data_IF_827690695308
#
_entry.id   IF_827690695308
#
_cell.length_a   1.000
_cell.length_b   1.000
_cell.length_c   1.000
_cell.angle_alpha   90.00
_cell.angle_beta   90.00
_cell.angle_gamma   90.00
#
_symmetry.space_group_name_H-M   'P 1'
#
loop_
_entity.id
_entity.type
_entity.pdbx_description
1 polymer ?
#
# COMPACT_ATOMS: atom_id res chain seq x y z
N UNK A 1 -71.05 -51.44 -51.85
CA UNK A 1 -71.10 -49.71 -52.03
C UNK A 1 -70.20 -48.88 -51.20
N UNK A 2 -69.99 -49.58 -49.91
CA UNK A 2 -69.05 -48.95 -48.90
C UNK A 2 -67.36 -49.23 -49.70
N UNK A 3 -66.92 -50.16 -50.57
CA UNK A 3 -65.75 -49.70 -50.35
C UNK A 3 -64.76 -48.71 -51.73
N UNK A 4 -66.22 -48.37 -52.64
CA UNK A 4 -65.41 -47.46 -53.30
C UNK A 4 -65.51 -46.00 -53.03
N UNK A 5 -66.08 -45.18 -52.11
CA UNK A 5 -65.85 -44.64 -51.23
C UNK A 5 -64.89 -44.59 -49.92
N UNK A 6 -64.42 -45.46 -49.92
CA UNK A 6 -62.99 -45.41 -49.19
C UNK A 6 -61.88 -45.04 -49.89
N UNK A 7 -61.93 -46.00 -50.89
CA UNK A 7 -60.73 -46.24 -51.97
C UNK A 7 -60.47 -44.20 -52.23
N UNK A 8 -61.86 -43.61 -52.74
CA UNK A 8 -61.40 -42.37 -53.34
C UNK A 8 -61.20 -41.48 -52.49
N UNK A 9 -62.02 -42.06 -50.94
CA UNK A 9 -61.31 -41.08 -49.81
C UNK A 9 -59.83 -40.70 -49.19
N UNK A 10 -59.26 -42.31 -49.57
CA UNK A 10 -57.80 -42.23 -49.40
C UNK A 10 -57.08 -41.70 -50.35
N UNK A 11 -57.58 -42.04 -51.88
CA UNK A 11 -57.12 -41.02 -52.54
C UNK A 11 -56.99 -39.32 -52.86
N UNK A 12 -58.16 -38.57 -52.16
CA UNK A 12 -58.20 -37.47 -52.42
C UNK A 12 -57.36 -37.31 -51.03
N UNK A 13 -57.10 -37.84 -50.42
CA UNK A 13 -56.19 -37.64 -48.87
C UNK A 13 -54.58 -37.52 -49.41
N UNK A 14 -54.30 -38.62 -50.12
CA UNK A 14 -52.82 -38.62 -51.21
C UNK A 14 -52.90 -37.03 -51.41
N UNK A 15 -53.47 -36.33 -51.82
CA UNK A 15 -53.15 -35.50 -52.84
C UNK A 15 -53.80 -34.24 -52.58
N UNK A 16 -54.43 -33.91 -51.44
CA UNK A 16 -54.67 -32.80 -50.02
C UNK A 16 -53.93 -32.69 -49.22
N UNK A 17 -53.52 -34.06 -48.49
CA UNK A 17 -51.88 -34.40 -47.54
C UNK A 17 -51.12 -34.04 -47.88
N UNK A 18 -50.02 -34.16 -49.02
CA UNK A 18 -49.05 -33.10 -49.21
C UNK A 18 -49.27 -31.41 -49.40
N UNK A 19 -50.16 -30.88 -49.99
CA UNK A 19 -50.59 -29.76 -50.54
C UNK A 19 -50.82 -28.91 -48.70
N UNK A 20 -51.45 -29.61 -47.76
CA UNK A 20 -51.17 -28.69 -46.20
C UNK A 20 -50.60 -28.98 -45.06
N UNK A 21 -50.45 -30.15 -45.47
CA UNK A 21 -49.20 -31.35 -44.23
C UNK A 21 -47.51 -30.34 -44.42
N UNK A 22 -47.08 -30.17 -45.81
CA UNK A 22 -45.79 -29.70 -45.71
C UNK A 22 -45.87 -28.44 -45.54
N UNK A 23 -46.49 -27.26 -45.88
CA UNK A 23 -46.56 -25.93 -45.59
C UNK A 23 -46.92 -25.82 -43.82
N UNK A 24 -47.52 -27.03 -43.26
CA UNK A 24 -47.64 -26.53 -41.89
C UNK A 24 -46.09 -27.14 -41.21
N UNK A 25 -45.36 -28.47 -42.17
CA UNK A 25 -44.29 -28.68 -41.46
C UNK A 25 -43.20 -27.91 -41.35
N UNK A 26 -43.08 -26.76 -42.90
CA UNK A 26 -41.93 -26.47 -43.42
C UNK A 26 -42.09 -25.31 -42.09
N UNK A 27 -43.99 -24.28 -41.74
CA UNK A 27 -43.98 -22.95 -40.76
C UNK A 27 -43.47 -23.61 -39.46
N UNK A 28 -43.94 -25.22 -38.81
CA UNK A 28 -43.04 -25.28 -37.73
C UNK A 28 -41.92 -25.29 -37.48
N UNK A 29 -40.89 -25.96 -38.38
CA UNK A 29 -39.28 -26.28 -38.70
C UNK A 29 -39.15 -24.65 -38.46
N UNK A 30 -39.58 -23.59 -39.26
CA UNK A 30 -39.15 -22.38 -39.44
C UNK A 30 -39.01 -21.88 -38.44
N UNK A 31 -40.19 -21.68 -37.45
CA UNK A 31 -41.32 -21.28 -36.19
C UNK A 31 -39.94 -21.64 -35.37
N UNK A 32 -39.61 -23.19 -35.41
CA UNK A 32 -38.60 -24.07 -34.59
C UNK A 32 -37.41 -23.43 -34.58
N UNK A 33 -36.83 -23.26 -35.91
CA UNK A 33 -35.31 -22.70 -35.86
C UNK A 33 -35.49 -21.28 -35.88
N UNK A 34 -36.86 -20.35 -35.66
CA UNK A 34 -36.46 -19.08 -35.43
C UNK A 34 -36.33 -18.72 -33.94
N UNK A 35 -36.76 -19.75 -33.31
CA UNK A 35 -36.76 -19.67 -31.66
C UNK A 35 -35.34 -19.89 -31.21
N UNK A 36 -34.94 -20.99 -31.98
CA UNK A 36 -33.47 -21.29 -31.59
C UNK A 36 -32.58 -20.62 -31.72
N UNK A 37 -32.34 -19.64 -33.32
CA UNK A 37 -31.73 -18.81 -33.38
C UNK A 37 -31.68 -17.49 -32.56
N UNK A 38 -33.15 -16.86 -32.28
CA UNK A 38 -32.94 -16.14 -30.88
C UNK A 38 -32.64 -16.51 -30.04
N UNK A 39 -32.92 -17.50 -28.92
CA UNK A 39 -32.04 -18.09 -28.03
C UNK A 39 -30.76 -18.03 -28.06
N UNK A 40 -29.94 -18.32 -29.07
CA UNK A 40 -28.83 -18.74 -29.42
C UNK A 40 -27.90 -17.23 -29.43
N UNK A 41 -28.65 -15.98 -30.07
CA UNK A 41 -28.61 -14.72 -29.87
C UNK A 41 -28.51 -13.95 -28.73
N UNK A 42 -29.74 -14.19 -28.09
CA UNK A 42 -29.66 -13.86 -26.56
C UNK A 42 -28.68 -14.19 -25.23
N UNK A 43 -28.20 -15.87 -25.50
CA UNK A 43 -27.09 -16.15 -24.99
C UNK A 43 -25.64 -15.44 -25.67
N UNK A 44 -25.65 -15.24 -26.86
CA UNK A 44 -24.62 -14.82 -26.90
C UNK A 44 -23.96 -12.67 -26.34
N UNK A 45 -25.43 -12.16 -26.43
CA UNK A 45 -25.10 -11.01 -25.80
C UNK A 45 -25.27 -10.98 -24.72
N UNK A 46 -26.09 -11.71 -24.04
CA UNK A 46 -25.88 -11.92 -22.25
C UNK A 46 -24.07 -12.48 -22.34
N UNK A 47 -24.17 -13.23 -22.95
CA UNK A 47 -22.19 -13.39 -22.88
C UNK A 47 -21.41 -12.35 -22.92
N UNK A 48 -21.51 -11.64 -23.85
CA UNK A 48 -21.13 -10.10 -24.50
C UNK A 48 -21.48 -9.06 -23.33
N UNK A 49 -22.44 -9.15 -22.74
CA UNK A 49 -22.20 -8.26 -21.40
C UNK A 49 -21.69 -8.24 -20.55
N UNK A 50 -21.32 -9.78 -19.51
CA UNK A 50 -21.05 -10.14 -18.65
C UNK A 50 -19.59 -10.26 -19.07
N UNK A 51 -18.69 -10.18 -20.50
CA UNK A 51 -17.56 -10.21 -20.22
C UNK A 51 -17.17 -8.49 -20.51
N UNK A 52 -18.25 -7.92 -21.02
CA UNK A 52 -18.26 -6.26 -20.49
C UNK A 52 -17.89 -5.68 -19.41
N UNK A 53 -18.72 -6.65 -18.52
CA UNK A 53 -18.66 -6.17 -17.15
C UNK A 53 -17.82 -6.77 -16.44
N UNK A 54 -17.27 -7.97 -16.83
CA UNK A 54 -15.88 -8.25 -16.04
C UNK A 54 -14.60 -7.52 -16.40
N UNK A 55 -14.39 -6.91 -17.80
CA UNK A 55 -13.72 -5.95 -17.94
C UNK A 55 -13.35 -5.03 -17.54
N UNK A 56 -14.48 -4.15 -17.60
CA UNK A 56 -15.27 -3.13 -16.61
C UNK A 56 -14.61 -3.02 -15.25
N UNK A 57 -15.15 -4.31 -14.12
CA UNK A 57 -14.65 -4.67 -13.48
C UNK A 57 -13.15 -4.55 -12.74
N UNK A 58 -12.22 -5.32 -13.90
CA UNK A 58 -11.40 -5.70 -13.97
C UNK A 58 -10.36 -4.47 -14.24
N UNK A 59 -10.99 -2.98 -14.78
CA UNK A 59 -10.26 -1.73 -15.03
C UNK A 59 -10.35 -1.15 -14.00
N UNK A 60 -11.75 -0.66 -12.98
CA UNK A 60 -12.14 -0.38 -11.89
C UNK A 60 -11.21 -0.66 -10.53
N UNK A 61 -10.53 -1.82 -10.63
CA UNK A 61 -9.76 -2.70 -9.63
C UNK A 61 -7.92 -2.08 -10.04
N UNK A 62 -7.77 -1.94 -11.13
CA UNK A 62 -6.76 -1.30 -11.81
C UNK A 62 -6.68 -0.05 -10.95
N UNK A 63 -7.30 0.60 -11.47
CA UNK A 63 -7.49 2.02 -11.25
C UNK A 63 -7.25 2.44 -9.75
N UNK A 64 -7.81 1.78 -9.30
CA UNK A 64 -8.26 1.67 -7.52
C UNK A 64 -6.93 1.34 -6.83
N UNK A 65 -6.49 0.15 -7.27
CA UNK A 65 -4.52 -0.22 -7.24
C UNK A 65 -3.62 0.99 -7.35
N UNK A 66 -3.72 1.41 -8.45
CA UNK A 66 -3.18 2.88 -8.80
C UNK A 66 -3.33 3.98 -7.62
N UNK A 67 -4.28 4.26 -7.47
CA UNK A 67 -4.43 5.57 -6.71
C UNK A 67 -4.32 5.14 -5.64
N UNK A 68 -4.25 4.10 -4.84
CA UNK A 68 -3.88 3.55 -3.55
C UNK A 68 -2.22 3.53 -3.15
N UNK A 69 -1.71 3.13 -4.61
CA UNK A 69 -0.02 3.19 -4.21
C UNK A 69 0.10 5.06 -4.42
N UNK A 70 -0.39 5.43 -5.11
CA UNK A 70 -0.42 7.15 -5.53
C UNK A 70 -0.39 7.70 -3.67
N UNK A 71 -1.42 7.50 -3.42
CA UNK A 71 -1.56 8.45 -1.99
C UNK A 71 -0.77 7.76 -0.82
N UNK A 72 -0.18 6.21 -0.77
CA UNK A 72 0.59 5.66 0.02
C UNK A 72 1.98 6.40 0.01
N UNK A 73 2.15 6.84 -1.40
CA UNK A 73 3.48 7.76 -2.03
C UNK A 73 3.25 9.23 -1.06
N UNK A 74 2.66 9.85 -1.35
CA UNK A 74 2.26 10.89 -1.12
C UNK A 74 2.07 11.41 0.02
N UNK A 75 1.79 10.53 0.82
CA UNK A 75 2.18 10.26 2.50
C UNK A 75 3.28 10.35 2.67
N UNK A 76 3.85 9.09 2.11
CA UNK A 76 5.85 9.22 2.55
C UNK A 76 6.24 9.98 2.69
N UNK A 77 6.31 11.38 1.29
CA UNK A 77 6.55 12.16 0.62
C UNK A 77 6.27 12.94 1.88
N UNK A 78 4.94 13.59 2.05
CA UNK A 78 4.30 14.56 3.21
C UNK A 78 5.08 14.13 4.37
N UNK A 79 5.47 12.65 4.92
CA UNK A 79 6.22 12.75 6.21
C UNK A 79 7.36 13.10 6.29
N UNK A 80 8.32 12.96 4.87
CA UNK A 80 9.25 13.11 4.78
C UNK A 80 10.00 15.11 4.75
N UNK A 81 8.69 16.00 3.81
CA UNK A 81 8.48 17.21 4.56
C UNK A 81 8.53 17.57 5.89
N UNK A 82 7.43 17.03 6.58
CA UNK A 82 7.47 17.33 8.15
C UNK A 82 8.57 17.28 9.03
N UNK A 83 9.47 15.98 8.24
CA UNK A 83 10.91 16.01 9.28
C UNK A 83 11.71 16.81 9.18
N UNK A 84 11.56 17.19 7.43
CA UNK A 84 12.62 18.75 7.15
C UNK A 84 11.68 19.98 7.86
N UNK A 85 10.30 20.30 8.01
CA UNK A 85 10.23 20.91 9.42
C UNK A 85 11.21 20.55 10.47
N UNK A 86 10.93 20.11 11.09
CA UNK A 86 11.49 19.68 12.24
C UNK A 86 13.00 19.78 12.29
N UNK A 87 13.44 19.31 11.07
CA UNK A 87 15.03 19.88 11.07
C UNK A 87 15.31 21.59 11.04
N UNK A 88 14.09 22.51 10.61
CA UNK A 88 14.32 23.43 10.47
C UNK A 88 14.08 24.17 12.12
N UNK A 89 13.11 23.75 12.62
CA UNK A 89 13.22 24.23 13.70
C UNK A 89 14.01 23.83 14.80
N UNK A 90 14.62 22.56 14.38
CA UNK A 90 15.93 22.53 15.52
C UNK A 90 16.87 23.12 15.09
N UNK A 91 17.34 23.47 13.83
CA UNK A 91 18.15 24.26 13.47
C UNK A 91 18.47 25.89 13.71
N UNK A 92 17.26 26.48 14.80
CA UNK A 92 17.00 27.66 14.97
C UNK A 92 17.61 28.23 16.52
N UNK A 93 18.59 27.26 17.03
CA UNK A 93 19.38 27.75 17.97
C UNK A 93 18.54 26.75 19.29
N UNK A 94 18.34 25.48 19.29
CA UNK A 94 17.62 25.34 20.49
C UNK A 94 18.22 25.37 21.82
N UNK A 95 17.93 26.55 22.66
CA UNK A 95 18.35 26.52 24.02
C UNK A 95 17.90 26.13 24.75
N UNK A 96 17.00 25.48 25.53
CA UNK A 96 16.33 24.71 26.07
C UNK A 96 15.30 23.52 25.38
N UNK A 97 15.37 22.47 26.94
CA UNK A 97 14.40 21.14 26.83
C UNK A 97 12.88 21.33 26.10
N UNK A 98 12.46 22.24 26.21
CA UNK A 98 11.14 22.64 25.25
C UNK A 98 10.66 23.12 23.74
N UNK A 99 12.19 23.32 23.43
CA UNK A 99 12.38 23.05 21.74
C UNK A 99 11.95 21.83 21.52
N UNK A 100 12.55 21.10 21.60
CA UNK A 100 12.62 19.88 21.13
C UNK A 100 10.80 18.96 21.11
N UNK A 101 10.26 19.29 22.46
CA UNK A 101 9.14 18.82 23.19
C UNK A 101 8.11 19.65 22.32
N UNK A 102 8.50 20.81 21.75
CA UNK A 102 7.41 21.46 21.21
C UNK A 102 7.79 21.05 19.51
N UNK A 103 8.71 20.79 19.20
CA UNK A 103 8.85 20.25 17.49
C UNK A 103 8.91 18.95 17.28
N UNK A 104 8.97 18.58 18.47
CA UNK A 104 8.38 17.03 18.24
C UNK A 104 6.78 16.72 18.39
N UNK A 105 6.40 17.57 19.42
CA UNK A 105 4.91 17.42 19.57
C UNK A 105 4.32 18.23 17.87
N UNK A 106 4.47 19.24 17.46
CA UNK A 106 4.12 19.54 15.89
C UNK A 106 4.62 18.15 15.41
N UNK A 107 5.54 18.07 15.20
CA UNK A 107 5.78 16.62 13.90
C UNK A 107 5.35 15.15 14.51
N UNK A 108 4.57 14.89 15.45
CA UNK A 108 3.60 13.73 15.84
C UNK A 108 2.60 13.97 15.57
N UNK A 109 1.83 15.19 15.51
CA UNK A 109 0.55 15.75 15.07
C UNK A 109 0.27 15.04 13.82
N UNK A 110 0.86 15.65 12.82
CA UNK A 110 1.23 15.55 11.45
C UNK A 110 1.82 14.54 11.12
N UNK A 111 2.08 13.51 11.75
CA UNK A 111 2.37 11.85 11.52
C UNK A 111 1.41 11.41 11.32
N UNK A 112 0.76 11.35 12.75
CA UNK A 112 -0.46 11.02 12.83
C UNK A 112 -1.82 10.71 11.60
N UNK A 113 -1.62 12.37 11.56
CA UNK A 113 -2.28 12.58 10.01
C UNK A 113 -2.03 11.73 8.76
N UNK A 114 -0.49 11.54 8.44
CA UNK A 114 0.19 11.12 7.24
C UNK A 114 -0.39 9.37 7.86
N UNK A 115 0.30 8.86 8.72
CA UNK A 115 -0.14 7.51 9.18
C UNK A 115 -1.40 7.14 8.89
N UNK A 116 -2.59 7.65 9.35
CA UNK A 116 -3.69 7.15 9.04
C UNK A 116 -4.03 6.64 7.80
N UNK A 117 -3.83 7.53 6.65
CA UNK A 117 -3.84 7.67 5.24
C UNK A 117 -3.35 6.37 4.60
N UNK A 118 -2.08 6.29 5.31
CA UNK A 118 -1.47 4.99 4.89
C UNK A 118 -1.91 3.50 5.25
N UNK A 119 -2.55 3.76 6.17
CA UNK A 119 -3.01 2.62 7.34
C UNK A 119 -4.40 2.87 6.49
N UNK A 120 -5.08 3.15 5.70
CA UNK A 120 -6.27 2.63 5.16
C UNK A 120 -6.26 1.81 4.29
N UNK A 121 -4.68 2.34 3.23
CA UNK A 121 -4.31 2.02 2.10
C UNK A 121 -3.28 0.22 2.29
N UNK A 122 -2.93 0.29 3.58
CA UNK A 122 -1.95 -0.78 3.35
C UNK A 122 -2.19 -2.08 3.16
N UNK A 123 -3.37 -2.41 3.32
CA UNK A 123 -4.17 -3.60 2.64
C UNK A 123 -4.16 -4.14 1.42
N UNK A 124 -3.70 -3.03 0.45
CA UNK A 124 -3.43 -3.17 -0.74
C UNK A 124 -2.16 -3.31 -1.14
N UNK A 125 -1.12 -2.95 -0.90
CA UNK A 125 0.07 -2.94 -0.64
C UNK A 125 0.46 -4.33 -0.75
N UNK A 126 1.39 -4.68 -1.63
CA UNK A 126 2.47 -5.95 -1.59
C UNK A 126 3.23 -5.89 -0.30
N UNK A 127 3.60 -7.37 0.05
CA UNK A 127 4.45 -7.59 1.29
C UNK A 127 5.49 -6.67 1.14
N UNK A 128 6.22 -6.86 0.18
CA UNK A 128 7.71 -6.28 0.01
C UNK A 128 7.58 -4.57 0.25
N UNK A 129 6.49 -4.18 -0.32
CA UNK A 129 6.10 -2.95 0.37
C UNK A 129 5.93 -2.67 1.37
N UNK A 130 5.31 -3.58 2.29
CA UNK A 130 4.65 -3.14 3.58
C UNK A 130 6.06 -3.36 4.75
N UNK A 131 6.69 -4.77 4.06
CA UNK A 131 7.81 -4.57 4.95
C UNK A 131 8.97 -3.22 4.87
N UNK A 132 9.17 -2.87 4.29
CA UNK A 132 9.66 -1.38 3.79
C UNK A 132 9.14 -0.18 4.70
N UNK A 133 7.18 -0.06 4.67
CA UNK A 133 6.84 0.34 5.69
C UNK A 133 7.31 0.65 7.09
N UNK A 134 7.22 -0.68 7.32
CA UNK A 134 7.35 -1.18 8.66
C UNK A 134 9.38 -0.77 9.41
N UNK A 135 9.85 -0.61 8.03
CA UNK A 135 11.21 -0.21 8.42
C UNK A 135 11.41 1.62 8.35
N UNK A 136 10.57 1.90 7.39
CA UNK A 136 9.91 3.37 7.61
C UNK A 136 10.14 3.95 8.78
N UNK A 137 8.95 3.07 9.57
CA UNK A 137 8.38 3.27 11.23
C UNK A 137 9.22 3.24 12.16
N UNK A 138 10.21 2.55 11.89
CA UNK A 138 10.77 1.83 12.69
C UNK A 138 12.22 3.02 13.24
N UNK A 139 12.32 3.25 11.54
CA UNK A 139 13.36 4.65 11.32
C UNK A 139 12.71 5.57 12.31
N UNK A 140 11.07 6.14 12.45
CA UNK A 140 10.61 7.27 12.89
C UNK A 140 11.03 7.57 14.78
N UNK A 141 10.44 5.88 14.78
CA UNK A 141 10.74 5.62 15.97
C UNK A 141 12.15 5.47 16.55
N UNK A 142 13.16 5.24 16.03
CA UNK A 142 14.37 5.46 16.34
C UNK A 142 14.99 6.78 16.55
N UNK A 143 14.05 8.04 15.28
CA UNK A 143 14.72 9.23 15.66
C UNK A 143 13.86 9.63 16.61
N UNK A 144 12.95 9.09 17.50
CA UNK A 144 12.18 9.97 18.13
C UNK A 144 12.76 9.37 19.28
N UNK A 145 12.96 8.26 19.81
CA UNK A 145 13.67 7.70 20.89
C UNK A 145 14.96 8.55 20.87
N UNK A 146 15.93 8.60 19.85
CA UNK A 146 17.24 9.13 19.93
C UNK A 146 16.82 10.78 20.20
N UNK A 147 16.27 11.56 19.40
CA UNK A 147 15.96 13.51 20.04
C UNK A 147 15.66 12.93 21.62
N UNK A 148 14.90 12.12 22.12
CA UNK A 148 14.44 11.95 23.85
C UNK A 148 16.13 11.80 24.84
N UNK A 149 16.76 10.85 24.18
CA UNK A 149 18.61 10.77 24.84
C UNK A 149 19.01 12.52 24.51
N UNK A 150 18.79 12.48 23.56
CA UNK A 150 19.56 13.70 23.14
C UNK A 150 18.60 14.96 24.21
N UNK A 151 17.69 15.42 24.24
CA UNK A 151 17.27 16.18 25.37
C UNK A 151 17.58 15.33 26.98
N UNK A 152 17.39 14.65 27.48
CA UNK A 152 17.79 14.18 28.38
C UNK A 152 19.55 14.25 29.02
N UNK A 153 20.32 13.76 27.91
CA UNK A 153 21.70 14.26 27.46
C UNK A 153 21.85 16.20 28.03
N UNK A 154 20.81 17.28 27.24
CA UNK A 154 21.42 18.12 27.25
C UNK A 154 22.42 18.76 26.08
N UNK A 155 22.43 17.76 25.53
CA UNK A 155 22.81 17.96 24.05
C UNK A 155 22.14 18.89 22.88
N UNK A 156 21.57 19.77 22.84
CA UNK A 156 20.64 20.01 22.30
C UNK A 156 21.08 20.59 20.51
N UNK A 157 22.32 20.90 20.09
CA UNK A 157 23.39 21.34 19.54
C UNK A 157 23.33 19.94 18.48
N UNK A 158 23.28 18.73 18.98
CA UNK A 158 23.59 17.56 17.91
C UNK A 158 22.24 16.74 17.73
N UNK A 159 21.09 17.35 17.87
CA UNK A 159 19.66 16.73 17.89
C UNK A 159 19.75 17.12 16.03
N UNK A 160 19.86 18.11 15.57
CA UNK A 160 19.90 18.67 14.07
C UNK A 160 20.90 17.58 13.35
N UNK A 161 22.07 16.67 13.82
CA UNK A 161 22.30 15.86 12.92
C UNK A 161 21.87 14.69 13.28
N UNK A 162 21.15 14.10 14.24
CA UNK A 162 19.83 13.12 14.01
C UNK A 162 19.50 13.02 13.28
N UNK A 163 18.23 14.39 13.11
CA UNK A 163 17.17 14.39 12.24
C UNK A 163 17.40 14.51 11.02
N UNK A 164 18.72 15.23 10.81
CA UNK A 164 19.55 14.61 9.13
C UNK A 164 19.92 13.32 8.98
N UNK A 165 20.51 12.68 9.56
CA UNK A 165 20.94 11.53 9.70
C UNK A 165 19.71 10.11 8.96
N UNK A 166 18.45 10.80 10.16
CA UNK A 166 17.47 9.75 9.35
C UNK A 166 16.70 10.27 8.66
N UNK A 167 16.55 11.43 8.34
CA UNK A 167 15.58 11.97 6.95
C UNK A 167 16.46 11.34 5.63
N UNK A 168 18.04 11.17 5.34
CA UNK A 168 18.46 10.18 4.67
C UNK A 168 18.30 8.88 4.47
N UNK A 169 18.02 8.35 5.36
CA UNK A 169 17.54 7.33 5.79
C UNK A 169 16.12 6.89 5.00
N UNK A 170 15.19 7.40 5.60
CA UNK A 170 13.72 7.81 5.38
C UNK A 170 13.89 7.77 3.94
N UNK A 171 14.41 9.05 3.32
CA UNK A 171 14.19 8.93 1.66
C UNK A 171 14.88 7.53 1.21
N UNK A 172 15.59 6.95 1.43
CA UNK A 172 16.26 6.04 0.88
C UNK A 172 14.80 5.10 0.99
N UNK A 173 14.32 4.76 2.01
CA UNK A 173 13.06 3.41 2.00
C UNK A 173 11.63 3.73 1.11
N UNK A 174 11.41 5.48 1.36
CA UNK A 174 10.88 6.01 -0.02
C UNK A 174 11.20 5.80 -1.43
N UNK A 175 12.32 6.14 -1.83
CA UNK A 175 12.49 5.91 -2.93
C UNK A 175 12.72 3.82 -3.00
N UNK A 176 13.04 2.92 -2.12
CA UNK A 176 12.74 1.62 -2.60
C UNK A 176 11.83 1.59 -3.11
N UNK A 177 10.63 1.58 -2.13
CA UNK A 177 9.10 1.80 -2.56
C UNK A 177 8.90 2.25 -3.67
N UNK A 178 8.65 3.80 -4.45
CA UNK A 178 8.34 4.18 -5.20
C UNK A 178 8.98 3.53 -6.40
N UNK A 179 10.62 2.53 -6.36
CA UNK A 179 11.12 1.77 -7.69
C UNK A 179 10.50 0.56 -7.22
N UNK A 180 9.68 -0.14 -6.66
CA UNK A 180 8.86 -1.37 -6.31
C UNK A 180 7.80 -1.43 -6.93
N UNK A 181 7.47 0.16 -6.65
CA UNK A 181 5.58 0.50 -7.26
C UNK A 181 5.66 0.29 -8.60
N UNK A 182 7.13 1.08 -9.49
CA UNK A 182 7.24 1.46 -10.55
C UNK A 182 7.86 0.35 -11.41
N UNK A 183 8.25 -0.74 -10.66
CA UNK A 183 8.91 -1.77 -11.40
C UNK A 183 7.45 -2.95 -12.26
N UNK A 184 6.46 -2.73 -11.05
CA UNK A 184 4.98 -3.44 -10.94
C UNK A 184 4.48 -2.74 -11.98
N UNK A 185 4.72 -1.52 -11.85
CA UNK A 185 3.05 -0.67 -12.79
C UNK A 185 4.16 0.67 -13.63
N UNK A 186 4.90 0.44 -14.72
CA UNK A 186 5.45 1.50 -15.37
C UNK A 186 4.25 2.17 -16.08
N UNK A 187 2.91 2.45 -16.42
CA UNK A 187 2.41 3.33 -15.77
C UNK A 187 2.31 4.85 -15.02
N UNK A 188 2.63 4.39 -13.73
CA UNK A 188 2.91 5.40 -12.67
C UNK A 188 3.85 6.30 -13.18
N UNK A 189 5.15 6.22 -13.77
CA UNK A 189 6.28 6.55 -14.48
C UNK A 189 5.71 8.38 -14.44
N UNK A 190 4.17 8.65 -15.01
CA UNK A 190 4.42 10.40 -14.83
C UNK A 190 3.45 10.57 -14.11
N UNK A 191 3.16 9.81 -12.71
CA UNK A 191 2.66 10.16 -11.89
C UNK A 191 3.88 10.42 -10.76
N UNK A 192 4.70 9.54 -10.73
CA UNK A 192 6.31 9.69 -10.01
C UNK A 192 7.31 10.63 -10.33
N UNK A 193 7.26 11.54 -10.31
CA UNK A 193 8.55 12.55 -10.49
C UNK A 193 9.73 11.79 -10.27
N UNK A 194 10.64 10.79 -11.44
CA UNK A 194 11.71 10.06 -10.91
C UNK A 194 12.79 10.86 -11.25
N UNK A 195 12.45 12.30 -11.76
CA UNK A 195 13.46 13.69 -11.52
C UNK A 195 13.88 13.96 -10.41
N UNK A 196 13.23 13.93 -9.23
CA UNK A 196 13.25 14.25 -8.04
C UNK A 196 14.19 13.65 -6.81
N UNK A 197 13.90 12.21 -7.32
CA UNK A 197 14.73 10.95 -6.38
C UNK A 197 15.91 11.08 -5.53
N UNK A 198 16.89 12.03 -6.41
CA UNK A 198 18.17 12.43 -5.41
C UNK A 198 17.82 13.38 -5.02
N UNK A 199 17.06 14.29 -5.19
CA UNK A 199 17.17 15.50 -4.41
C UNK A 199 16.49 15.04 -2.67
N UNK A 200 15.61 14.21 -2.78
CA UNK A 200 14.81 13.88 -1.19
C UNK A 200 16.09 13.42 -0.53
N UNK A 201 17.19 12.97 -1.11
CA UNK A 201 18.16 12.42 0.15
C UNK A 201 19.23 13.81 0.50
N UNK A 202 19.09 14.85 -0.20
CA UNK A 202 19.57 16.37 0.32
C UNK A 202 18.18 17.38 0.91
N UNK A 203 17.27 16.46 0.85
CA UNK A 203 15.76 17.76 0.51
C UNK A 203 15.73 17.77 2.12
N UNK A 204 16.44 17.51 3.57
CA UNK A 204 16.01 17.98 4.36
C UNK A 204 16.36 19.47 5.47
N UNK A 205 17.38 20.07 4.16
CA UNK A 205 17.92 20.89 4.34
C UNK A 205 19.68 20.60 4.29
N UNK A 206 20.06 21.83 4.84
CA UNK A 206 22.01 21.97 4.28
C UNK A 206 22.35 20.76 5.56
N UNK A 207 23.55 20.27 4.95
CA UNK A 207 23.99 19.40 6.13
C UNK A 207 24.95 20.03 7.63
N UNK A 208 25.17 19.51 8.61
CA UNK A 208 25.34 19.86 9.73
C UNK A 208 27.06 20.25 9.23
N UNK A 209 27.09 21.33 10.61
CA UNK A 209 28.63 21.37 10.08
C UNK A 209 29.13 20.23 10.90
N UNK A 210 30.84 20.13 10.22
CA UNK A 210 31.49 19.19 10.44
C UNK A 210 31.97 18.51 12.22
N UNK A 211 32.17 19.44 12.59
CA UNK A 211 32.20 19.31 14.02
C UNK A 211 30.86 18.36 15.30
N UNK A 212 29.68 19.10 14.56
CA UNK A 212 27.93 18.48 15.10
C UNK A 212 28.09 17.09 14.58
N UNK A 213 28.33 17.26 13.47
CA UNK A 213 28.53 15.51 12.45
C UNK A 213 29.58 14.44 13.57
N UNK A 214 30.58 14.87 13.51
CA UNK A 214 31.61 14.38 13.90
C UNK A 214 31.43 13.98 15.86
N UNK A 215 30.79 14.64 17.06
CA UNK A 215 30.08 14.60 17.77
C UNK A 215 29.00 13.97 17.68
N UNK A 216 27.89 13.46 16.98
CA UNK A 216 27.01 12.55 16.85
C UNK A 216 27.39 11.03 16.24
N UNK A 217 28.65 11.40 15.51
CA UNK A 217 28.89 10.13 14.74
C UNK A 217 29.62 9.29 16.37
N UNK A 218 30.74 9.88 17.23
CA UNK A 218 31.06 9.55 18.32
C UNK A 218 30.02 8.59 19.42
N UNK A 219 28.76 9.64 19.64
CA UNK A 219 28.44 9.31 20.44
C UNK A 219 27.36 7.81 20.01
N UNK A 220 26.96 7.63 18.52
CA UNK A 220 26.47 6.69 18.31
C UNK A 220 27.34 5.56 17.69
N UNK A 221 28.71 5.93 17.08
CA UNK A 221 29.67 4.25 17.66
C UNK A 221 29.88 4.07 18.91
N UNK A 222 29.72 4.56 20.10
CA UNK A 222 30.04 4.42 21.45
C UNK A 222 28.62 3.73 21.86
N UNK A 223 27.46 4.13 21.60
CA UNK A 223 26.71 3.49 21.71
C UNK A 223 25.62 2.04 21.12
N UNK A 224 26.86 1.99 19.83
CA UNK A 224 26.58 0.54 19.21
C UNK A 224 27.73 -0.39 19.79
N UNK A 225 28.65 0.38 20.05
CA UNK A 225 29.71 -0.60 20.75
C UNK A 225 29.23 -1.26 22.59
N UNK A 226 28.57 -0.38 23.43
CA UNK A 226 27.95 -0.59 24.45
C UNK A 226 26.60 -1.61 24.33
N UNK A 227 25.86 -1.61 23.05
CA UNK A 227 24.48 -2.27 22.81
C UNK A 227 25.51 -3.87 22.23
N UNK A 228 26.57 -4.01 21.29
CA UNK A 228 27.04 -5.14 21.05
C UNK A 228 27.91 -5.92 22.05
N UNK A 229 28.12 -4.74 23.14
CA UNK A 229 28.65 -5.28 24.30
C UNK A 229 27.81 -5.94 25.28
N UNK A 230 26.74 -5.54 25.20
CA UNK A 230 25.24 -6.14 25.92
C UNK A 230 24.52 -7.17 25.39
N UNK A 231 24.55 -7.44 23.93
CA UNK A 231 24.39 -8.87 23.69
C UNK A 231 25.50 -9.95 23.74
N UNK A 232 26.53 -9.45 24.18
CA UNK A 232 27.31 -10.78 24.68
C UNK A 232 27.48 -10.98 25.92
N UNK A 233 26.96 -10.49 26.52
CA UNK A 233 26.61 -10.71 28.26
C UNK A 233 26.03 -11.58 28.17
N UNK A 234 25.96 -12.89 29.36
CA UNK A 234 25.42 -14.16 29.24
C UNK A 234 23.96 -13.51 30.11
N UNK A 235 23.19 -14.07 29.84
CA UNK A 235 21.91 -13.54 30.65
C UNK A 235 21.67 -14.49 31.63
N UNK A 236 22.28 -14.28 32.66
CA UNK A 236 22.15 -15.35 34.54
C UNK A 236 22.03 -13.56 35.05
N UNK A 237 20.98 -13.64 35.38
CA UNK A 237 20.60 -12.77 36.64
C UNK A 237 20.49 -13.89 37.78
N UNK A 238 21.76 -13.50 38.61
CA UNK A 238 21.00 -14.28 40.32
C UNK A 238 19.49 -13.74 40.36
N UNK A 239 18.92 -14.84 40.79
CA UNK A 239 17.83 -14.84 41.66
C UNK A 239 18.50 -15.18 43.08
N UNK A 240 18.65 -14.08 43.56
CA UNK A 240 18.93 -14.13 45.00
C UNK A 240 18.16 -13.47 45.58
N UNK A 241 17.11 -14.12 46.51
CA UNK A 241 16.55 -13.78 47.85
C UNK A 241 15.36 -12.67 48.21
N UNK A 242 14.14 -13.49 48.13
CA UNK A 242 13.45 -13.38 48.75
C UNK A 242 13.18 -14.40 49.41
N UNK A 243 14.21 -14.80 51.07
CA UNK A 243 14.03 -14.97 51.91
C UNK A 243 14.05 -13.71 53.33
N UNK A 244 13.82 -12.84 53.62
CA UNK A 244 13.97 -12.64 55.41
C UNK A 244 13.03 -11.31 55.93
N UNK A 245 11.32 -11.55 55.49
CA UNK A 245 10.62 -10.82 56.21
C UNK A 245 9.52 -11.46 56.79
N UNK A 246 9.84 -13.11 57.57
CA UNK A 246 8.65 -13.26 57.95
C UNK A 246 9.42 -13.89 59.44
N UNK A 247 9.77 -13.20 59.97
CA UNK A 247 10.00 -13.79 61.86
C UNK A 247 10.90 -12.01 61.85
N UNK A 248 9.89 -11.06 62.68
CA UNK A 248 9.87 -10.45 63.75
C UNK A 248 9.12 -9.25 63.31
N UNK A 249 7.75 -9.17 63.56
CA UNK A 249 6.40 -8.31 64.46
C UNK A 249 5.29 -9.08 64.18
#
# INVERSE_FOLDING_TARGET
>A
MNQEIIIAAIDALKIIGPSVILPIFILWMTNRNARKNREIEQEFELKKLQKNKELDVDYSIELNRKKHHIIVHSALVNILFDIQKLHISLSGHCSDVSCIDDAMKEFQNKFTEQQAKISEYQIFLSSNITNRLYKFYSLLGELAVELREIKESKQFEIAIASVYNYSVRLAEEIIYIQNEILAKRKELNSDFNTLELPYFRSCCGQEPPDNIKQQYENIRKKKMAIASALDKLPLELPVVLEKEIILNQ
#
